data_IF_125026428023
#
_entry.id   IF_125026428023
#
_cell.length_a   1.000
_cell.length_b   1.000
_cell.length_c   1.000
_cell.angle_alpha   90.00
_cell.angle_beta   90.00
_cell.angle_gamma   90.00
#
_symmetry.space_group_name_H-M   'P 1'
#
loop_
_entity.id
_entity.type
_entity.pdbx_description
1 polymer ?
#
# COMPACT_ATOMS: atom_id res chain seq x y z
N UNK A 1 -53.50 73.51 25.05
CA UNK A 1 -52.51 72.83 26.20
C UNK A 1 -51.50 71.48 25.96
N UNK A 2 -50.36 71.64 26.16
CA UNK A 2 -49.43 71.96 27.39
C UNK A 2 -49.97 70.47 28.10
N UNK A 3 -49.22 68.97 27.88
CA UNK A 3 -48.31 68.33 29.20
C UNK A 3 -47.86 67.53 28.57
N UNK A 4 -46.36 67.72 29.13
CA UNK A 4 -45.05 67.18 28.66
C UNK A 4 -45.76 65.95 29.92
N UNK A 5 -45.01 64.59 29.53
CA UNK A 5 -44.81 63.53 30.15
C UNK A 5 -43.86 62.34 29.58
N UNK A 6 -42.82 63.06 30.26
CA UNK A 6 -41.51 62.18 30.15
C UNK A 6 -41.19 61.09 31.01
N UNK A 7 -41.44 60.08 30.53
CA UNK A 7 -41.44 58.48 31.09
C UNK A 7 -40.24 58.36 30.09
N UNK A 8 -39.15 57.75 30.88
CA UNK A 8 -37.70 57.08 30.72
C UNK A 8 -38.17 55.48 30.71
N UNK A 9 -38.31 55.32 29.19
CA UNK A 9 -37.69 53.54 28.92
C UNK A 9 -36.72 53.08 28.48
N UNK A 10 -35.60 52.48 29.55
CA UNK A 10 -34.17 52.21 28.83
C UNK A 10 -34.56 50.96 28.40
N UNK A 11 -33.82 51.41 27.05
CA UNK A 11 -33.89 49.95 26.34
C UNK A 11 -32.07 49.65 25.93
N UNK A 12 -31.98 48.69 25.99
CA UNK A 12 -30.16 48.00 26.00
C UNK A 12 -29.48 47.73 26.94
N UNK A 13 -29.32 46.61 27.06
CA UNK A 13 -27.74 46.25 27.30
C UNK A 13 -28.28 44.47 27.85
N UNK A 14 -29.25 44.02 26.83
CA UNK A 14 -28.80 42.29 26.51
C UNK A 14 -27.68 42.21 26.21
N UNK A 15 -26.67 41.65 27.51
CA UNK A 15 -24.97 41.43 26.80
C UNK A 15 -25.11 39.80 26.86
N UNK A 16 -25.53 39.50 25.62
CA UNK A 16 -25.47 38.56 25.03
C UNK A 16 -24.05 38.30 24.82
N UNK A 17 -23.18 37.41 25.83
CA UNK A 17 -21.53 36.81 25.38
C UNK A 17 -22.10 35.83 24.20
N UNK A 18 -21.69 36.59 23.10
CA UNK A 18 -21.11 35.73 22.14
C UNK A 18 -19.71 34.84 22.25
N UNK A 19 -20.14 34.18 23.37
CA UNK A 19 -18.25 33.15 23.31
C UNK A 19 -18.62 32.61 21.77
N UNK A 20 -18.10 33.21 20.57
CA UNK A 20 -17.63 32.74 19.57
C UNK A 20 -16.45 31.53 19.90
N UNK A 21 -17.31 29.88 20.42
CA UNK A 21 -16.97 28.54 20.24
C UNK A 21 -16.06 28.58 18.92
N UNK A 22 -15.14 29.21 18.66
CA UNK A 22 -14.21 28.91 17.31
C UNK A 22 -13.61 27.31 17.53
N UNK A 23 -14.43 26.48 17.04
CA UNK A 23 -14.61 25.24 16.37
C UNK A 23 -12.93 25.38 15.50
N UNK A 24 -11.95 25.35 16.34
CA UNK A 24 -10.69 25.02 15.52
C UNK A 24 -10.70 23.23 15.49
N UNK A 25 -11.03 23.00 13.81
CA UNK A 25 -11.34 22.23 13.13
C UNK A 25 -9.50 22.10 13.28
N UNK A 26 -9.31 20.53 13.56
CA UNK A 26 -8.46 19.91 14.31
C UNK A 26 -7.14 19.60 13.04
N UNK A 27 -5.99 20.65 13.08
CA UNK A 27 -5.36 20.19 12.01
C UNK A 27 -5.30 19.39 10.68
N UNK A 28 -5.74 20.28 9.85
CA UNK A 28 -5.28 20.16 8.38
C UNK A 28 -3.86 19.85 8.34
N UNK A 29 -3.26 18.97 8.65
CA UNK A 29 -1.94 18.92 7.72
C UNK A 29 -1.84 19.32 6.68
N UNK A 30 -1.39 20.36 6.62
CA UNK A 30 -0.69 20.87 5.08
C UNK A 30 0.21 20.04 4.55
N UNK A 31 -0.81 18.96 3.68
CA UNK A 31 0.11 18.12 3.11
C UNK A 31 0.59 18.58 1.79
N UNK A 32 2.35 18.64 2.04
CA UNK A 32 2.79 19.58 0.90
C UNK A 32 2.11 18.51 -0.67
N UNK A 33 2.05 19.67 -1.68
CA UNK A 33 1.12 19.84 -2.70
C UNK A 33 2.59 20.41 -3.78
N UNK A 34 2.64 19.31 -4.63
CA UNK A 34 4.05 19.62 -5.69
C UNK A 34 2.78 19.80 -6.79
N UNK A 35 2.63 20.54 -7.61
CA UNK A 35 1.96 20.93 -9.29
C UNK A 35 3.15 20.87 -10.09
N UNK A 36 2.87 20.46 -11.28
CA UNK A 36 3.26 20.29 -12.43
C UNK A 36 1.86 20.46 -13.27
N UNK A 37 2.80 21.42 -14.65
CA UNK A 37 1.28 21.74 -15.88
C UNK A 37 1.59 21.31 -16.84
N UNK A 38 1.51 20.28 -18.10
CA UNK A 38 2.16 19.88 -19.23
C UNK A 38 0.65 19.75 -19.97
N UNK A 39 1.30 20.41 -21.31
CA UNK A 39 0.14 20.85 -22.17
C UNK A 39 -0.28 19.78 -22.99
N UNK A 40 0.50 18.38 -24.15
CA UNK A 40 -0.12 17.60 -24.29
C UNK A 40 1.19 16.83 -24.53
N UNK A 41 0.61 15.02 -23.50
CA UNK A 41 1.73 14.65 -23.37
C UNK A 41 0.95 13.01 -24.09
N UNK A 42 2.24 12.34 -24.41
CA UNK A 42 1.42 11.02 -24.97
C UNK A 42 2.35 10.02 -24.07
N UNK A 43 1.67 8.84 -24.16
CA UNK A 43 2.17 7.91 -23.09
C UNK A 43 2.01 7.00 -23.84
N UNK A 44 3.30 6.44 -24.87
CA UNK A 44 3.54 5.37 -25.24
C UNK A 44 4.15 4.04 -25.05
N UNK A 45 4.86 4.40 -23.88
CA UNK A 45 5.58 3.03 -23.30
C UNK A 45 5.21 3.28 -21.91
N UNK A 46 5.98 2.42 -21.02
CA UNK A 46 5.43 2.50 -19.25
C UNK A 46 6.62 3.88 -18.46
N UNK A 47 5.90 4.56 -18.04
CA UNK A 47 6.72 6.19 -16.89
C UNK A 47 6.43 5.18 -15.64
N UNK A 48 7.47 5.82 -15.12
CA UNK A 48 7.68 5.89 -13.47
C UNK A 48 7.03 7.43 -12.81
N UNK A 49 6.30 7.29 -11.84
CA UNK A 49 6.03 8.64 -11.25
C UNK A 49 7.46 8.84 -10.32
N UNK A 50 7.98 9.69 -10.40
CA UNK A 50 9.60 9.86 -9.35
C UNK A 50 9.48 11.36 -8.77
N UNK A 51 9.23 11.61 -7.75
CA UNK A 51 9.47 13.22 -7.08
C UNK A 51 8.05 14.30 -7.73
N UNK A 52 7.61 13.49 -8.78
CA UNK A 52 6.78 14.53 -9.28
C UNK A 52 6.89 14.67 -10.58
N UNK A 53 8.11 13.69 -11.01
CA UNK A 53 7.90 13.84 -12.65
C UNK A 53 7.41 12.43 -13.48
N UNK A 54 7.08 12.40 -13.87
CA UNK A 54 6.61 11.18 -15.39
C UNK A 54 8.08 10.71 -15.42
N UNK A 55 8.56 9.83 -15.37
CA UNK A 55 10.27 9.24 -16.24
C UNK A 55 9.81 7.97 -16.75
N UNK A 56 10.58 7.75 -17.93
CA UNK A 56 10.53 6.20 -19.00
C UNK A 56 10.75 5.28 -18.13
N UNK A 57 10.18 4.55 -17.68
CA UNK A 57 10.69 3.07 -17.06
C UNK A 57 12.33 2.51 -17.66
N UNK A 58 11.88 2.77 -18.74
CA UNK A 58 13.42 1.88 -19.56
C UNK A 58 15.10 3.02 -18.62
N UNK A 59 14.28 4.25 -17.99
CA UNK A 59 15.72 4.50 -17.49
C UNK A 59 16.18 4.34 -16.28
N UNK A 60 15.27 3.32 -15.62
CA UNK A 60 15.04 2.66 -14.80
C UNK A 60 15.69 1.16 -15.16
N UNK A 61 16.81 0.98 -15.24
CA UNK A 61 16.58 -0.91 -15.50
C UNK A 61 17.29 -1.50 -14.38
N UNK A 62 16.13 -2.56 -13.63
CA UNK A 62 16.41 -2.89 -12.54
C UNK A 62 15.17 -2.92 -11.72
N UNK A 63 14.79 -3.76 -10.47
CA UNK A 63 13.81 -3.65 -9.35
C UNK A 63 13.80 -2.17 -8.83
N UNK A 64 13.57 -1.60 -9.21
CA UNK A 64 12.62 -0.39 -8.53
C UNK A 64 12.44 -0.52 -7.07
N UNK A 65 13.12 0.00 -5.89
CA UNK A 65 12.83 0.45 -4.73
C UNK A 65 12.01 1.15 -4.48
N UNK A 66 10.86 1.77 -4.31
CA UNK A 66 10.65 2.72 -4.22
C UNK A 66 11.07 3.75 -2.90
N UNK A 67 11.91 4.68 -2.91
CA UNK A 67 12.29 5.67 -1.91
C UNK A 67 11.60 5.36 -0.50
N UNK A 68 11.66 4.88 0.51
CA UNK A 68 10.67 4.27 1.61
C UNK A 68 10.35 5.66 2.23
N UNK A 69 11.23 6.59 2.41
CA UNK A 69 10.67 8.04 2.56
C UNK A 69 9.93 8.53 2.08
N UNK A 70 9.87 8.83 0.09
CA UNK A 70 8.81 9.14 -0.73
C UNK A 70 7.66 8.32 -0.07
N UNK A 71 6.95 7.23 0.10
CA UNK A 71 5.93 6.39 0.44
C UNK A 71 5.55 7.34 2.06
N UNK A 72 6.27 7.40 2.71
CA UNK A 72 6.23 8.06 4.12
C UNK A 72 6.02 9.51 3.81
N UNK A 73 6.09 10.22 2.86
CA UNK A 73 5.76 11.45 3.02
C UNK A 73 4.61 11.68 2.27
N UNK A 74 3.38 12.67 3.37
CA UNK A 74 2.10 12.22 2.78
C UNK A 74 1.91 13.04 1.80
N UNK A 75 3.15 13.85 1.09
CA UNK A 75 2.72 14.63 -0.27
C UNK A 75 2.40 13.80 -0.99
N UNK A 76 1.44 15.14 -1.97
CA UNK A 76 0.55 14.82 -3.25
C UNK A 76 0.87 15.28 -4.19
N UNK A 77 0.80 14.19 -4.97
CA UNK A 77 1.76 14.76 -6.59
C UNK A 77 0.45 15.26 -7.29
N UNK A 78 0.66 16.34 -7.88
CA UNK A 78 -0.25 17.12 -8.73
C UNK A 78 0.10 17.10 -9.86
N UNK A 79 -0.72 16.23 -11.22
CA UNK A 79 -0.04 16.55 -12.53
C UNK A 79 -1.57 16.98 -13.18
N UNK A 80 -1.54 18.18 -13.66
CA UNK A 80 -2.18 19.00 -15.02
C UNK A 80 -1.81 18.51 -16.17
N UNK A 81 -3.15 18.39 -16.83
CA UNK A 81 -2.66 18.03 -18.60
C UNK A 81 -3.89 18.72 -19.44
N UNK A 82 -3.60 19.52 -20.44
CA UNK A 82 -4.43 20.03 -20.86
C UNK A 82 -5.00 18.91 -22.26
N UNK A 83 -3.97 17.67 -22.54
CA UNK A 83 -4.27 16.11 -23.42
C UNK A 83 -3.26 15.15 -22.75
N UNK A 84 -3.98 14.18 -22.72
CA UNK A 84 -3.19 13.01 -22.17
C UNK A 84 -3.40 11.97 -22.87
N UNK A 85 -2.94 11.72 -24.16
CA UNK A 85 -3.40 9.96 -24.72
C UNK A 85 -2.48 9.19 -24.02
N UNK A 86 -3.04 8.09 -23.80
CA UNK A 86 -2.50 6.74 -23.32
C UNK A 86 -2.72 5.53 -24.52
N UNK A 87 -1.14 5.25 -25.48
CA UNK A 87 -1.36 4.46 -26.07
C UNK A 87 -1.33 2.75 -24.93
N UNK A 88 -1.71 1.87 -25.97
CA UNK A 88 -2.01 0.03 -25.68
C UNK A 88 -0.76 -0.19 -24.87
N UNK A 89 0.62 0.53 -25.23
CA UNK A 89 1.65 0.03 -24.60
C UNK A 89 1.80 0.77 -23.13
N UNK A 90 1.26 1.97 -23.43
CA UNK A 90 1.58 3.28 -22.41
C UNK A 90 0.61 2.83 -21.01
N UNK A 91 1.88 3.12 -19.81
CA UNK A 91 1.52 2.90 -18.59
C UNK A 91 2.01 4.05 -17.83
N UNK A 92 1.24 4.57 -16.87
CA UNK A 92 1.80 5.47 -15.63
C UNK A 92 1.73 4.72 -14.24
N UNK A 93 3.16 4.44 -13.68
CA UNK A 93 3.31 3.70 -12.46
C UNK A 93 3.48 4.44 -11.20
N UNK A 94 2.61 4.87 -10.30
CA UNK A 94 3.10 5.70 -9.20
C UNK A 94 3.87 5.31 -7.64
N UNK A 95 3.90 4.17 -7.71
CA UNK A 95 4.94 3.48 -6.79
C UNK A 95 4.40 3.72 -5.30
N UNK A 96 3.50 3.79 -5.24
CA UNK A 96 2.97 4.21 -3.79
C UNK A 96 2.79 5.48 -3.78
N UNK A 97 3.28 6.56 -4.43
CA UNK A 97 2.95 7.49 -3.99
C UNK A 97 1.63 8.39 -4.47
N UNK A 98 1.40 9.55 -3.60
CA UNK A 98 0.16 10.03 -3.80
C UNK A 98 -0.40 11.13 -4.52
N UNK A 99 -1.35 10.79 -5.94
CA UNK A 99 -1.26 11.30 -7.01
C UNK A 99 -2.50 12.01 -7.28
N UNK A 100 -2.49 13.13 -7.89
CA UNK A 100 -3.96 13.74 -8.40
C UNK A 100 -3.59 14.03 -9.72
N UNK A 101 -4.59 13.87 -10.39
CA UNK A 101 -3.79 13.97 -12.09
C UNK A 101 -5.61 15.03 -12.49
N UNK A 102 -5.07 16.17 -12.79
CA UNK A 102 -6.47 16.98 -13.45
C UNK A 102 -6.43 16.95 -14.97
N UNK A 103 -7.60 16.56 -16.37
CA UNK A 103 -6.91 16.31 -17.23
C UNK A 103 -7.93 17.07 -18.04
N UNK A 104 -7.96 17.81 -18.74
CA UNK A 104 -8.96 18.91 -19.79
C UNK A 104 -9.75 17.77 -20.80
N UNK A 105 -8.77 16.76 -21.42
CA UNK A 105 -8.91 15.59 -22.51
C UNK A 105 -8.30 14.72 -22.09
N UNK A 106 -8.38 13.46 -22.34
CA UNK A 106 -8.13 11.97 -21.89
C UNK A 106 -8.22 11.16 -23.12
N UNK A 107 -7.56 10.64 -24.16
CA UNK A 107 -7.37 10.07 -25.17
C UNK A 107 -6.74 8.46 -24.44
N UNK A 108 -7.61 7.30 -24.13
CA UNK A 108 -6.94 5.93 -23.86
C UNK A 108 -7.50 4.93 -24.90
N UNK A 109 -5.85 4.14 -25.41
CA UNK A 109 -6.52 3.97 -26.28
C UNK A 109 -5.50 2.34 -25.86
N UNK A 110 -6.20 1.91 -24.54
CA UNK A 110 -5.85 0.28 -23.73
C UNK A 110 -4.97 0.54 -22.86
N UNK A 111 -4.17 1.39 -23.01
CA UNK A 111 -3.17 1.49 -21.41
C UNK A 111 -4.01 1.65 -20.38
N UNK A 112 -2.92 2.07 -19.27
CA UNK A 112 -3.15 1.67 -17.91
C UNK A 112 -2.52 2.52 -17.03
N UNK A 113 -3.03 3.04 -15.91
CA UNK A 113 -2.85 3.66 -14.42
C UNK A 113 -2.64 2.54 -13.40
N UNK A 114 -1.18 2.48 -13.01
CA UNK A 114 -1.75 1.27 -12.11
C UNK A 114 -0.42 2.19 -10.77
N UNK A 115 -0.33 1.12 -9.68
CA UNK A 115 0.85 1.81 -8.59
C UNK A 115 1.51 1.13 -8.86
N UNK A 116 1.59 -0.58 -9.13
CA UNK A 116 2.77 -1.23 -9.54
C UNK A 116 2.73 -1.90 -10.69
N UNK A 117 4.06 -1.98 -11.57
CA UNK A 117 4.14 -2.90 -12.56
C UNK A 117 3.81 -4.33 -12.28
N UNK A 118 2.99 -5.08 -13.01
CA UNK A 118 2.68 -6.57 -12.66
C UNK A 118 4.08 -7.19 -12.12
N UNK A 119 5.07 -7.25 -12.86
CA UNK A 119 6.37 -7.88 -12.35
C UNK A 119 7.77 -7.39 -11.45
N UNK A 120 6.72 -5.67 -10.31
CA UNK A 120 7.87 -5.55 -9.84
C UNK A 120 7.99 -6.49 -8.65
N UNK A 121 8.47 -7.05 -8.00
CA UNK A 121 8.40 -7.73 -6.50
C UNK A 121 9.27 -6.50 -5.90
N UNK A 122 8.73 -5.89 -5.54
CA UNK A 122 9.06 -4.50 -4.30
C UNK A 122 10.51 -5.10 -4.01
N UNK A 123 11.97 -4.64 -3.55
CA UNK A 123 12.89 -5.12 -2.89
C UNK A 123 12.58 -4.22 -1.64
N UNK A 124 12.43 -4.48 -0.44
CA UNK A 124 12.98 -3.99 0.90
C UNK A 124 11.93 -3.24 1.57
N UNK A 125 10.42 -3.36 1.66
CA UNK A 125 9.99 -2.97 2.30
C UNK A 125 8.69 -3.52 2.85
N UNK A 126 8.22 -3.80 4.16
CA UNK A 126 6.89 -4.21 4.52
C UNK A 126 5.75 -3.98 3.95
N UNK A 127 5.04 -4.69 3.16
CA UNK A 127 3.63 -4.12 2.15
C UNK A 127 3.42 -2.71 2.05
N UNK A 128 3.75 -1.62 1.14
CA UNK A 128 4.02 -0.29 0.63
C UNK A 128 2.40 -0.69 0.17
N UNK A 129 2.06 0.69 0.87
CA UNK A 129 0.64 0.81 0.38
C UNK A 129 0.68 1.44 -0.96
N UNK A 130 -0.41 1.37 -1.69
CA UNK A 130 -0.87 1.89 -3.19
C UNK A 130 -1.05 3.12 -3.30
N UNK A 131 -0.96 3.98 -2.45
CA UNK A 131 -1.13 5.43 -1.85
C UNK A 131 -2.47 5.80 -2.31
N UNK A 132 -2.76 7.12 -2.80
CA UNK A 132 -4.15 7.49 -3.05
C UNK A 132 -4.01 8.02 -3.95
N UNK A 133 -5.23 7.89 -4.85
CA UNK A 133 -5.04 8.60 -6.53
C UNK A 133 -6.57 9.36 -6.75
N UNK A 134 -6.10 10.64 -7.12
CA UNK A 134 -7.36 11.05 -7.57
C UNK A 134 -7.17 11.38 -9.11
N UNK A 135 -8.26 11.08 -9.87
CA UNK A 135 -8.19 11.62 -11.14
C UNK A 135 -9.45 11.82 -11.57
N UNK A 136 -9.31 13.64 -11.70
CA UNK A 136 -10.82 14.53 -12.36
C UNK A 136 -10.39 14.77 -14.06
N UNK A 137 -11.62 14.48 -14.60
CA UNK A 137 -11.10 14.70 -16.35
C UNK A 137 -12.39 14.96 -16.62
N UNK A 138 -12.27 16.33 -17.65
CA UNK A 138 -13.28 16.96 -18.00
C UNK A 138 -13.42 16.62 -19.28
N UNK A 139 -12.99 15.89 -20.24
CA UNK A 139 -13.34 14.95 -21.79
C UNK A 139 -12.64 13.85 -21.68
N UNK A 140 -12.92 12.39 -21.60
CA UNK A 140 -12.21 11.17 -21.85
C UNK A 140 -12.92 10.12 -23.00
N UNK A 141 -12.72 9.86 -23.64
CA UNK A 141 -12.70 8.16 -24.14
C UNK A 141 -11.95 7.59 -25.01
N UNK A 142 -12.80 5.93 -25.22
CA UNK A 142 -11.90 4.61 -25.79
C UNK A 142 -11.77 4.12 -24.03
N UNK A 143 -10.51 3.08 -24.19
CA UNK A 143 -10.13 2.37 -23.10
C UNK A 143 -9.24 2.11 -21.99
N UNK A 144 -9.65 2.51 -20.57
CA UNK A 144 -8.61 2.65 -19.71
C UNK A 144 -8.57 1.67 -18.46
N UNK A 145 -7.59 0.65 -18.56
CA UNK A 145 -7.10 0.46 -17.42
C UNK A 145 -6.70 1.38 -15.71
N UNK A 146 -7.69 1.18 -14.87
CA UNK A 146 -6.72 1.58 -13.56
C UNK A 146 -6.54 0.56 -12.44
N UNK A 147 -5.46 0.08 -12.19
CA UNK A 147 -4.84 -1.38 -11.62
C UNK A 147 -4.40 -0.48 -9.89
N UNK A 148 -5.12 -0.50 -9.03
CA UNK A 148 -4.55 0.31 -7.64
C UNK A 148 -4.25 -1.18 -6.83
N UNK A 149 -2.76 -1.18 -6.32
CA UNK A 149 -2.80 -2.51 -5.23
C UNK A 149 -1.96 -1.70 -4.16
N UNK A 150 -2.39 -2.77 -3.16
CA UNK A 150 -0.45 -2.76 -2.16
C UNK A 150 -0.05 -3.55 -2.24
N UNK A 151 1.22 -3.38 -2.02
CA UNK A 151 2.34 -4.05 -2.76
C UNK A 151 2.63 -5.58 -1.49
N UNK A 152 3.27 -6.83 -2.33
CA UNK A 152 3.41 -8.04 -1.23
C UNK A 152 3.96 -7.99 -0.07
N UNK A 153 3.98 -8.26 0.82
CA UNK A 153 4.62 -8.14 1.84
C UNK A 153 6.07 -9.60 1.75
N UNK A 154 6.73 -9.69 2.58
CA UNK A 154 8.10 -10.20 1.86
C UNK A 154 8.03 -11.63 3.11
N UNK A 155 8.63 -12.58 3.05
CA UNK A 155 8.86 -13.83 3.05
C UNK A 155 9.32 -13.74 4.98
N UNK A 156 8.79 -13.61 5.89
CA UNK A 156 9.59 -13.91 7.12
C UNK A 156 10.88 -14.55 7.43
N UNK A 157 11.28 -13.99 8.33
CA UNK A 157 12.78 -14.61 8.52
C UNK A 157 12.76 -16.27 8.95
N UNK A 158 14.20 -17.02 8.55
CA UNK A 158 14.13 -18.14 8.86
C UNK A 158 14.18 -18.98 10.93
N UNK A 159 13.46 -20.23 10.84
CA UNK A 159 13.52 -19.58 12.49
C UNK A 159 14.64 -20.31 13.60
N UNK A 160 15.35 -19.66 14.23
CA UNK A 160 16.06 -19.42 15.27
C UNK A 160 17.04 -20.78 14.65
N UNK A 161 18.31 -20.69 14.77
CA UNK A 161 19.55 -22.07 14.53
C UNK A 161 18.98 -22.97 16.08
N UNK A 162 19.20 -24.30 15.75
CA UNK A 162 19.21 -25.84 16.40
C UNK A 162 20.03 -24.84 18.15
N UNK A 163 19.80 -25.39 19.33
CA UNK A 163 20.79 -25.18 20.41
C UNK A 163 21.20 -26.62 20.72
N UNK A 164 22.43 -26.43 21.22
CA UNK A 164 22.89 -27.70 21.72
C UNK A 164 21.87 -28.62 22.63
N UNK A 165 21.21 -27.78 23.48
CA UNK A 165 20.00 -29.13 24.23
C UNK A 165 18.94 -29.52 22.97
N UNK A 166 18.97 -29.51 21.68
CA UNK A 166 18.59 -29.82 21.06
C UNK A 166 19.08 -31.11 19.67
N UNK A 167 20.59 -31.31 20.44
CA UNK A 167 21.19 -32.00 19.48
C UNK A 167 20.82 -33.59 20.01
N UNK A 168 20.69 -34.85 19.27
CA UNK A 168 20.98 -35.92 19.65
C UNK A 168 21.71 -36.49 20.86
N UNK A 169 21.32 -36.84 22.02
CA UNK A 169 21.72 -37.40 22.84
C UNK A 169 21.65 -39.05 23.14
N UNK A 170 22.94 -39.58 24.01
CA UNK A 170 22.73 -41.09 24.10
C UNK A 170 21.94 -40.90 25.29
N UNK A 171 21.34 -42.27 25.64
CA UNK A 171 20.33 -42.58 26.95
C UNK A 171 21.22 -43.78 26.78
N UNK A 172 21.54 -43.94 28.30
CA UNK A 172 22.37 -45.37 28.74
C UNK A 172 21.24 -46.04 29.23
N UNK A 173 20.37 -47.05 28.69
CA UNK A 173 19.51 -48.28 28.77
C UNK A 173 19.45 -48.87 30.04
N UNK A 174 20.91 -48.82 30.82
CA UNK A 174 20.85 -49.58 31.75
C UNK A 174 21.80 -50.49 31.89
N UNK A 175 22.14 -50.99 32.84
CA UNK A 175 23.22 -52.58 32.75
C UNK A 175 23.05 -53.61 32.50
N UNK A 176 22.86 -53.62 31.21
CA UNK A 176 22.00 -55.20 30.85
C UNK A 176 23.47 -55.79 30.43
N UNK A 177 24.04 -56.41 31.46
CA UNK A 177 25.47 -57.30 31.20
C UNK A 177 26.78 -56.06 31.64
N UNK A 178 27.96 -57.04 31.26
CA UNK A 178 29.07 -56.58 31.61
C UNK A 178 29.90 -55.44 30.77
N UNK A 179 28.39 -54.80 29.72
CA UNK A 179 28.89 -53.50 29.11
C UNK A 179 27.72 -52.41 29.23
N UNK A 180 28.16 -51.31 29.46
CA UNK A 180 26.82 -50.53 28.95
C UNK A 180 26.03 -50.29 27.42
N UNK A 181 24.46 -50.22 27.57
CA UNK A 181 24.17 -50.57 26.29
C UNK A 181 23.26 -48.73 26.42
N UNK A 182 24.00 -48.25 24.87
CA UNK A 182 23.41 -47.13 24.57
C UNK A 182 22.53 -46.72 23.44
N UNK A 183 21.56 -46.15 23.88
CA UNK A 183 20.25 -45.54 22.71
C UNK A 183 20.70 -44.51 22.29
N UNK A 184 20.58 -44.12 20.81
CA UNK A 184 20.61 -42.73 20.35
C UNK A 184 18.98 -42.24 20.46
N UNK A 185 19.17 -41.16 20.82
CA UNK A 185 17.57 -40.85 20.89
C UNK A 185 18.22 -39.13 19.69
N UNK A 186 16.99 -39.29 18.62
CA UNK A 186 16.86 -38.34 17.78
C UNK A 186 17.07 -36.96 18.26
N UNK A 187 17.51 -35.98 17.57
CA UNK A 187 17.50 -34.67 17.96
C UNK A 187 16.27 -34.22 17.47
N UNK A 188 16.16 -32.87 18.46
CA UNK A 188 14.84 -32.40 18.28
C UNK A 188 14.13 -31.19 17.32
N UNK A 189 12.70 -31.19 16.63
CA UNK A 189 12.69 -30.16 15.94
C UNK A 189 13.21 -29.01 16.35
N UNK A 190 13.82 -28.63 14.93
CA UNK A 190 13.92 -27.04 14.80
C UNK A 190 12.95 -25.89 15.31
N UNK A 191 13.53 -24.80 15.48
CA UNK A 191 12.80 -24.12 15.94
C UNK A 191 11.35 -23.60 14.70
N UNK A 192 10.25 -23.13 14.86
CA UNK A 192 9.58 -22.61 13.94
C UNK A 192 9.86 -21.09 13.08
N UNK A 193 9.85 -21.13 11.88
CA UNK A 193 10.11 -19.93 10.91
C UNK A 193 8.99 -18.94 11.80
N UNK A 194 9.78 -17.69 11.52
CA UNK A 194 8.90 -16.32 11.64
C UNK A 194 7.91 -16.20 10.66
N UNK A 195 6.66 -15.54 10.88
CA UNK A 195 5.41 -14.85 10.29
C UNK A 195 6.05 -14.06 8.93
N UNK A 196 5.37 -14.29 7.65
CA UNK A 196 5.70 -13.28 6.94
C UNK A 196 5.39 -12.18 7.18
N UNK A 197 5.87 -11.20 6.22
CA UNK A 197 5.77 -9.78 6.65
C UNK A 197 4.29 -9.29 6.27
N UNK A 198 3.27 -8.16 6.83
CA UNK A 198 2.11 -7.99 5.95
C UNK A 198 2.26 -7.17 4.47
N UNK A 199 1.46 -7.37 3.88
CA UNK A 199 0.90 -7.09 2.68
C UNK A 199 0.56 -5.30 2.72
N UNK A 200 0.57 -4.66 1.95
CA UNK A 200 0.33 -2.98 1.61
C UNK A 200 -1.36 -3.00 1.67
N UNK A 201 -1.97 -1.64 2.02
CA UNK A 201 -3.59 -1.86 1.68
C UNK A 201 -3.15 -1.13 0.20
N UNK A 202 -4.30 -1.11 -0.05
CA UNK A 202 -4.60 -0.75 -2.18
C UNK A 202 -4.22 1.01 -1.55
N UNK A 203 -5.03 1.46 -0.60
CA UNK A 203 -4.88 3.06 -0.96
C UNK A 203 -6.19 3.69 -1.73
N UNK A 204 -7.08 4.61 -1.18
CA UNK A 204 -8.61 4.86 -1.71
C UNK A 204 -8.17 5.60 -3.58
N UNK A 205 -8.94 5.48 -3.92
CA UNK A 205 -9.12 6.10 -5.39
C UNK A 205 -10.45 6.45 -5.51
N UNK A 206 -10.63 7.85 -6.08
CA UNK A 206 -11.36 8.55 -6.62
C UNK A 206 -11.24 8.94 -8.25
N UNK A 207 -11.53 8.76 -8.75
CA UNK A 207 -12.31 9.12 -10.68
C UNK A 207 -13.34 9.78 -10.75
N UNK A 208 -13.29 10.93 -11.18
CA UNK A 208 -14.87 11.88 -11.56
C UNK A 208 -14.31 12.49 -13.49
N UNK A 209 -15.04 11.61 -14.30
CA UNK A 209 -14.87 12.18 -15.65
C UNK A 209 -16.26 12.92 -15.79
N UNK A 210 -16.13 14.53 -16.27
CA UNK A 210 -17.63 15.04 -16.55
C UNK A 210 -18.50 14.84 -17.77
N UNK A 211 -17.76 14.68 -19.20
CA UNK A 211 -17.93 13.24 -19.97
C UNK A 211 -17.18 12.53 -20.16
N UNK A 212 -17.86 11.16 -20.20
CA UNK A 212 -17.67 9.90 -20.65
C UNK A 212 -18.06 9.57 -21.51
N UNK A 213 -17.89 9.86 -22.77
CA UNK A 213 -18.87 9.45 -23.90
C UNK A 213 -18.15 8.34 -24.64
N UNK A 214 -18.28 7.43 -24.73
CA UNK A 214 -17.30 6.37 -25.65
C UNK A 214 -16.35 6.18 -24.36
N UNK A 215 -16.06 6.26 -23.31
CA UNK A 215 -15.07 5.58 -22.62
C UNK A 215 -15.53 4.32 -22.21
N UNK A 216 -14.59 3.04 -22.29
CA UNK A 216 -14.59 2.11 -21.15
C UNK A 216 -13.32 1.83 -20.19
N UNK A 217 -14.32 2.18 -19.09
CA UNK A 217 -12.87 2.17 -17.67
C UNK A 217 -13.08 0.74 -16.98
N UNK A 218 -12.13 -0.22 -17.25
CA UNK A 218 -11.69 -0.88 -16.40
C UNK A 218 -10.75 -0.84 -15.04
N UNK A 219 -11.41 -1.48 -14.10
CA UNK A 219 -11.06 -1.08 -12.37
C UNK A 219 -10.41 -2.33 -11.58
N UNK A 220 -9.67 -2.05 -11.26
CA UNK A 220 -9.42 -3.35 -10.34
C UNK A 220 -8.41 -2.73 -8.80
N UNK A 221 -8.97 -3.70 -7.82
CA UNK A 221 -8.65 -2.39 -6.76
C UNK A 221 -8.35 -3.84 -5.64
N UNK A 222 -6.94 -4.04 -4.72
CA UNK A 222 -6.61 -4.82 -4.29
C UNK A 222 -5.55 -4.27 -3.08
N UNK A 223 -5.82 -5.19 -2.10
CA UNK A 223 -4.76 -5.06 -1.17
C UNK A 223 -3.81 -6.29 -1.94
N UNK A 224 -2.46 -5.64 -0.91
CA UNK A 224 -1.26 -6.21 -1.18
C UNK A 224 -1.06 -7.66 -0.08
N UNK A 225 -1.05 -8.53 -0.80
CA UNK A 225 -1.28 -10.34 -0.45
C UNK A 225 0.25 -10.29 0.83
N UNK A 226 -0.10 -11.23 1.61
CA UNK A 226 0.70 -11.11 3.17
C UNK A 226 2.20 -11.82 2.29
N UNK A 227 2.75 -11.73 3.08
CA UNK A 227 4.59 -12.53 2.47
C UNK A 227 4.33 -14.18 3.04
N UNK A 228 4.70 -14.65 2.26
CA UNK A 228 5.01 -16.31 3.37
C UNK A 228 5.82 -16.33 4.45
N UNK A 229 5.19 -17.64 5.53
CA UNK A 229 6.25 -17.54 6.61
C UNK A 229 7.47 -18.02 6.41
N UNK A 230 8.20 -17.64 7.35
CA UNK A 230 9.63 -18.13 6.93
C UNK A 230 10.23 -19.40 7.34
N UNK A 231 11.23 -20.31 6.34
CA UNK A 231 11.39 -21.86 6.15
C UNK A 231 11.74 -21.42 8.27
N UNK A 232 11.47 -23.37 8.38
CA UNK A 232 11.91 -23.30 9.67
C UNK A 232 13.15 -23.85 10.19
N UNK A 233 13.82 -23.59 11.27
CA UNK A 233 14.88 -23.49 11.69
C UNK A 233 15.45 -24.86 11.60
N UNK A 234 16.81 -25.40 11.07
CA UNK A 234 17.21 -26.65 11.16
C UNK A 234 16.81 -27.33 12.50
N UNK A 235 17.17 -28.57 12.37
CA UNK A 235 16.80 -29.38 13.50
C UNK A 235 17.73 -29.67 14.06
N UNK A 236 18.03 -30.44 15.43
CA UNK A 236 19.19 -30.58 16.52
C UNK A 236 20.41 -31.23 15.49
N UNK A 237 21.53 -30.77 15.68
CA UNK A 237 22.48 -31.22 14.56
C UNK A 237 22.97 -33.31 15.49
N UNK A 238 23.41 -33.86 14.50
CA UNK A 238 24.04 -35.26 15.33
C UNK A 238 25.37 -35.09 16.12
N UNK A 239 25.16 -35.61 17.06
CA UNK A 239 26.13 -35.84 18.03
C UNK A 239 27.31 -36.91 16.67
N UNK A 240 28.82 -37.17 17.22
CA UNK A 240 29.92 -37.54 16.34
C UNK A 240 29.38 -39.22 15.93
N UNK A 241 29.05 -39.74 16.83
CA UNK A 241 28.57 -41.34 17.40
C UNK A 241 27.19 -41.36 16.78
N UNK A 242 26.18 -40.98 16.76
CA UNK A 242 24.86 -40.50 16.62
C UNK A 242 24.65 -39.60 15.33
N UNK A 243 23.51 -39.91 14.10
CA UNK A 243 24.04 -39.83 13.33
C UNK A 243 22.44 -39.32 13.14
N UNK A 244 21.58 -39.07 14.04
CA UNK A 244 20.18 -38.91 13.57
C UNK A 244 20.08 -37.33 13.51
N UNK A 245 19.87 -36.61 12.75
CA UNK A 245 19.37 -35.05 13.00
C UNK A 245 18.05 -35.10 13.37
N UNK A 246 18.09 -34.02 14.46
CA UNK A 246 16.32 -33.92 14.40
C UNK A 246 15.75 -33.21 13.00
N UNK A 247 14.33 -33.44 13.02
CA UNK A 247 13.61 -32.69 11.71
C UNK A 247 13.31 -31.41 11.66
N UNK A 248 13.82 -30.59 10.68
CA UNK A 248 13.68 -29.33 10.35
C UNK A 248 12.27 -28.39 11.14
N UNK A 249 11.75 -27.85 11.28
CA UNK A 249 10.77 -27.05 12.22
C UNK A 249 9.96 -26.79 11.12
N UNK A 250 9.03 -26.39 11.41
CA UNK A 250 7.85 -26.07 10.57
C UNK A 250 7.79 -24.46 10.13
N UNK A 251 7.31 -24.13 8.86
CA UNK A 251 7.34 -22.54 8.26
C UNK A 251 6.44 -21.93 9.25
N UNK A 252 7.17 -20.66 9.47
CA UNK A 252 6.04 -19.82 9.64
C UNK A 252 5.02 -19.56 9.34
N UNK A 253 3.58 -19.18 9.74
CA UNK A 253 2.41 -18.44 9.15
C UNK A 253 2.44 -17.69 8.06
N UNK A 254 1.73 -17.23 7.27
CA UNK A 254 1.75 -16.34 6.58
C UNK A 254 1.37 -15.32 7.04
N UNK A 255 2.06 -14.12 6.27
CA UNK A 255 1.75 -12.88 7.17
C UNK A 255 0.45 -12.21 6.69
N UNK A 256 -0.48 -11.15 7.16
CA UNK A 256 -2.07 -10.73 6.68
C UNK A 256 -1.81 -10.11 5.69
N UNK A 257 -2.81 -10.42 4.60
CA UNK A 257 -3.09 -9.36 3.31
C UNK A 257 -3.64 -8.06 4.52
N UNK A 258 -2.99 -6.78 3.40
CA UNK A 258 -3.37 -5.67 3.45
C UNK A 258 -5.05 -5.33 3.15
N UNK A 259 -5.79 -4.47 3.10
CA UNK A 259 -6.91 -4.35 3.31
C UNK A 259 -7.44 -3.52 2.20
N UNK A 260 -8.26 -3.92 1.09
CA UNK A 260 -8.83 -3.55 -0.30
C UNK A 260 -9.46 -1.91 0.51
N UNK A 261 -9.02 -0.95 -0.24
CA UNK A 261 -9.34 0.44 0.23
C UNK A 261 -10.76 0.95 -0.77
N UNK A 262 -11.39 1.68 -0.37
CA UNK A 262 -12.28 2.66 -1.20
C UNK A 262 -12.11 2.87 -2.02
N UNK A 263 -13.27 2.76 -3.35
CA UNK A 263 -12.94 3.24 -5.05
C UNK A 263 -14.15 4.01 -5.08
N UNK A 264 -14.38 5.51 -5.33
CA UNK A 264 -15.40 6.33 -6.16
C UNK A 264 -15.16 6.56 -7.03
N UNK A 265 -16.36 6.50 -8.39
CA UNK A 265 -16.15 6.43 -9.52
C UNK A 265 -17.85 7.58 -9.91
N UNK A 266 -17.20 8.25 -10.17
CA UNK A 266 -18.17 9.14 -10.76
C UNK A 266 -18.30 9.61 -12.33
N UNK A 267 -19.14 9.29 -13.27
CA UNK A 267 -19.29 9.45 -14.83
C UNK A 267 -20.36 10.69 -15.35
N UNK A 268 -19.88 11.33 -15.48
CA UNK A 268 -21.55 12.51 -16.07
C UNK A 268 -21.73 12.70 -14.61
N UNK A 269 -22.76 13.07 -15.29
CA UNK A 269 -23.94 13.51 -14.19
C UNK A 269 -24.56 12.36 -13.29
N UNK A 270 -24.07 11.30 -13.34
CA UNK A 270 -24.28 10.09 -12.37
C UNK A 270 -23.88 10.26 -11.10
N UNK A 271 -24.57 9.56 -9.92
CA UNK A 271 -24.17 9.85 -8.92
C UNK A 271 -22.98 9.10 -8.58
N UNK A 272 -22.03 9.25 -7.56
CA UNK A 272 -21.18 8.67 -7.40
C UNK A 272 -21.04 7.15 -6.96
N UNK A 273 -20.12 6.39 -7.87
CA UNK A 273 -20.34 5.28 -7.14
C UNK A 273 -18.93 4.41 -6.33
N UNK A 274 -19.30 4.62 -5.09
CA UNK A 274 -18.49 4.46 -4.08
C UNK A 274 -18.58 2.72 -3.44
N UNK A 275 -17.63 2.40 -3.55
CA UNK A 275 -17.58 0.73 -3.11
C UNK A 275 -16.30 0.22 -2.78
N UNK A 276 -16.76 -0.35 -1.17
CA UNK A 276 -15.96 -0.80 -0.57
C UNK A 276 -15.07 -2.48 -1.11
N UNK A 277 -14.61 -2.91 -1.25
CA UNK A 277 -14.19 -3.87 -2.24
C UNK A 277 -13.62 -4.81 -1.27
#
# INVERSE_FOLDING_TARGET
MKQIILLYLLPITFLMLSACVEIRDKNEENTPIKIKSLSSVVIDEPYILVRGELVPRRDFPGAFSPDPKAIADQTIYQLNFDHLLIKENGAIYTMGANLQMNVNELDALGGIISTFPTESTLLNISGSGGGNFKLNVSKARGRLGIHWRGAKGKEGPKGAPPTEGMRGQYKELGLGGDYPSYQCVKGEKGFPGYPGLPGGNSGKVFIEIVDAQGLDLQRSILGGEGGEGGPGGDGGEPQASCQEAGPIGDRGPRGPAGETQTICVKLGDAVPDCKFE
#
